data_IF_175223191587
#
_entry.id   IF_175223191587
#
_cell.length_a   1.000
_cell.length_b   1.000
_cell.length_c   1.000
_cell.angle_alpha   90.00
_cell.angle_beta   90.00
_cell.angle_gamma   90.00
#
_symmetry.space_group_name_H-M   'P 1'
#
loop_
_entity.id
_entity.type
_entity.pdbx_description
1 polymer ?
#
# COMPACT_ATOMS: atom_id res chain seq x y z
N UNK A 1 -5.49 13.32 12.16
CA UNK A 1 -5.04 12.71 13.08
C UNK A 1 -3.73 12.72 12.55
N UNK A 2 -2.54 12.78 13.99
CA UNK A 2 -0.81 13.37 13.62
C UNK A 2 -0.59 12.30 12.29
N UNK A 3 0.34 13.35 11.72
CA UNK A 3 1.20 12.52 10.35
C UNK A 3 2.50 13.03 10.42
N UNK A 4 2.98 12.58 11.04
CA UNK A 4 4.37 12.86 11.64
C UNK A 4 5.01 11.32 11.91
N UNK A 5 6.58 10.90 11.36
CA UNK A 5 6.96 10.08 10.80
C UNK A 5 7.25 9.33 12.92
N UNK A 6 6.92 8.11 12.87
CA UNK A 6 8.11 7.57 14.05
C UNK A 6 9.25 8.20 14.51
N UNK A 7 9.69 8.36 13.50
CA UNK A 7 11.12 8.80 13.49
C UNK A 7 11.39 10.07 13.89
N UNK A 8 10.07 10.70 13.80
CA UNK A 8 10.47 12.57 14.13
C UNK A 8 8.90 12.75 15.08
N UNK A 9 8.29 12.13 15.82
CA UNK A 9 7.47 11.92 16.64
C UNK A 9 8.03 11.15 17.59
N UNK A 10 9.50 11.01 17.94
CA UNK A 10 10.02 11.14 18.97
C UNK A 10 9.33 12.72 19.80
N UNK A 11 8.84 12.84 20.35
CA UNK A 11 8.49 13.72 20.96
C UNK A 11 9.41 14.27 21.98
N UNK A 12 9.59 15.47 21.67
CA UNK A 12 10.68 16.29 22.43
C UNK A 12 10.78 15.80 23.83
N UNK A 13 11.52 15.58 24.22
CA UNK A 13 12.35 15.17 25.82
C UNK A 13 12.65 14.14 26.32
N UNK A 14 13.07 13.49 25.78
CA UNK A 14 13.77 11.86 27.06
C UNK A 14 13.86 10.49 26.12
N UNK A 15 14.48 10.47 24.81
CA UNK A 15 14.82 9.12 24.30
C UNK A 15 16.18 9.19 23.87
N UNK A 16 17.04 8.35 24.73
CA UNK A 16 18.32 8.50 25.08
C UNK A 16 18.97 8.64 23.21
N UNK A 17 18.77 8.35 22.45
CA UNK A 17 19.47 8.05 21.37
C UNK A 17 19.21 9.34 20.30
N UNK A 18 17.96 10.25 20.75
CA UNK A 18 18.29 11.68 20.24
C UNK A 18 18.62 12.56 21.07
N UNK A 19 19.63 12.10 22.64
CA UNK A 19 20.05 13.11 23.09
C UNK A 19 21.69 12.51 23.02
N UNK A 20 21.76 11.37 22.81
CA UNK A 20 23.10 11.08 22.14
C UNK A 20 23.64 11.46 21.15
N UNK A 21 22.58 11.27 19.63
CA UNK A 21 22.69 12.40 18.93
C UNK A 21 23.04 13.61 18.85
N UNK A 22 22.61 14.29 19.38
CA UNK A 22 22.27 15.67 19.55
C UNK A 22 23.41 16.33 20.04
N UNK A 23 24.04 15.57 21.37
CA UNK A 23 25.30 15.56 21.69
C UNK A 23 26.69 15.42 20.90
N UNK A 24 26.73 14.77 19.85
CA UNK A 24 27.60 14.10 19.51
C UNK A 24 29.14 15.21 19.17
N UNK A 25 29.85 14.73 18.85
CA UNK A 25 30.96 15.58 18.36
C UNK A 25 31.63 14.71 17.48
N UNK A 26 32.81 15.30 16.42
CA UNK A 26 33.14 14.77 15.34
C UNK A 26 34.17 13.19 15.66
N UNK A 27 34.15 13.05 16.97
CA UNK A 27 35.51 11.99 17.38
C UNK A 27 34.77 10.44 17.91
N UNK A 28 33.60 10.70 17.99
CA UNK A 28 32.67 9.61 19.23
C UNK A 28 32.36 8.83 18.34
N UNK A 29 32.52 7.50 19.21
CA UNK A 29 31.84 6.23 18.14
C UNK A 29 30.76 5.98 17.45
N UNK A 30 30.32 4.93 16.81
CA UNK A 30 28.69 4.41 15.95
C UNK A 30 27.86 4.87 17.47
N UNK A 31 27.20 5.60 17.11
CA UNK A 31 25.89 5.47 18.17
C UNK A 31 24.66 4.28 17.21
N UNK A 32 24.77 2.78 18.56
CA UNK A 32 23.49 1.86 18.16
C UNK A 32 22.13 2.22 18.84
N UNK A 33 21.40 2.07 17.67
CA UNK A 33 20.11 2.39 17.51
C UNK A 33 19.55 0.87 17.70
N UNK A 34 18.83 0.23 18.77
CA UNK A 34 18.38 -0.80 18.58
C UNK A 34 16.88 -1.05 18.20
N UNK A 35 16.73 -1.32 16.87
CA UNK A 35 15.35 -1.84 15.88
C UNK A 35 15.07 -3.09 16.98
N UNK A 36 13.77 -2.72 17.01
CA UNK A 36 12.85 -4.03 17.92
C UNK A 36 12.83 -5.34 17.01
N UNK A 37 12.19 -6.01 17.17
CA UNK A 37 12.13 -7.70 16.33
C UNK A 37 11.42 -7.39 14.83
N UNK A 38 12.09 -6.22 14.38
CA UNK A 38 12.37 -6.55 12.46
C UNK A 38 12.82 -7.18 12.21
N UNK A 39 12.68 -7.47 11.04
CA UNK A 39 13.62 -8.86 9.53
C UNK A 39 14.76 -7.70 9.56
N UNK A 40 15.94 -8.06 9.57
CA UNK A 40 17.27 -6.95 8.93
C UNK A 40 17.20 -6.40 8.02
N UNK A 41 16.81 -7.58 7.11
CA UNK A 41 17.01 -7.70 5.47
C UNK A 41 15.88 -6.46 4.96
N UNK A 42 15.00 -6.41 5.15
CA UNK A 42 13.95 -5.47 4.71
C UNK A 42 14.25 -4.10 5.19
N UNK A 43 14.51 -3.60 6.14
CA UNK A 43 15.55 -2.85 6.77
C UNK A 43 16.70 -2.09 6.30
N UNK A 44 17.81 -3.09 5.84
CA UNK A 44 18.37 -2.95 4.81
C UNK A 44 18.18 -2.51 3.57
N UNK A 45 17.13 -2.82 2.58
CA UNK A 45 16.79 -2.45 1.78
C UNK A 45 16.46 -1.02 1.59
N UNK A 46 15.90 -0.61 2.46
CA UNK A 46 14.90 0.60 2.56
C UNK A 46 16.59 1.43 2.73
N UNK A 47 17.19 1.35 3.84
CA UNK A 47 18.30 2.30 3.61
C UNK A 47 19.03 2.47 2.67
N UNK A 48 19.37 1.23 1.31
CA UNK A 48 20.06 0.87 0.38
C UNK A 48 19.11 1.75 -0.55
N UNK A 49 17.48 1.61 -0.86
CA UNK A 49 17.18 2.14 -1.56
C UNK A 49 16.80 4.01 -1.31
N UNK A 50 16.86 4.74 -0.07
CA UNK A 50 17.08 5.75 -0.13
C UNK A 50 18.37 6.68 -0.39
N UNK A 51 19.29 5.66 0.13
CA UNK A 51 20.76 6.26 0.00
C UNK A 51 21.76 5.66 -0.71
N UNK A 52 21.76 4.56 -1.20
CA UNK A 52 22.96 3.82 -1.62
C UNK A 52 22.69 4.14 -3.29
N UNK A 53 22.16 4.75 -4.07
CA UNK A 53 22.51 4.87 -5.54
C UNK A 53 22.57 3.63 -6.27
N UNK A 54 21.98 2.50 -5.41
CA UNK A 54 22.18 1.19 -6.39
C UNK A 54 20.95 0.56 -6.78
N UNK A 55 21.73 0.53 -8.46
CA UNK A 55 20.28 0.32 -9.10
C UNK A 55 19.64 -0.82 -9.14
N UNK A 56 20.38 -2.11 -8.62
CA UNK A 56 20.12 -3.10 -8.23
C UNK A 56 18.53 -3.29 -7.27
N UNK A 57 18.46 -1.66 -6.58
CA UNK A 57 16.90 -2.27 -5.74
C UNK A 57 15.61 -2.14 -6.72
N UNK A 58 15.93 -2.00 -8.14
CA UNK A 58 14.54 -2.09 -8.36
C UNK A 58 14.27 -3.96 -8.83
N UNK A 59 15.00 -4.71 -8.01
CA UNK A 59 14.71 -6.29 -8.45
C UNK A 59 14.23 -7.27 -7.53
N UNK A 60 13.21 -6.53 -6.60
CA UNK A 60 12.76 -7.41 -5.69
C UNK A 60 11.43 -7.96 -6.00
N UNK A 61 10.85 -9.43 -5.88
CA UNK A 61 10.05 -9.72 -5.84
C UNK A 61 8.77 -9.02 -5.08
N UNK A 62 7.59 -8.98 -5.59
CA UNK A 62 6.32 -8.55 -4.81
C UNK A 62 6.15 -8.93 -3.36
N UNK A 63 6.57 -10.26 -3.06
CA UNK A 63 6.77 -10.77 -1.56
C UNK A 63 7.84 -9.57 -0.82
N UNK A 64 8.91 -9.85 -1.07
CA UNK A 64 10.05 -8.68 -0.44
C UNK A 64 9.44 -7.16 -0.59
N UNK A 65 8.83 -6.30 -1.87
CA UNK A 65 8.60 -5.17 -1.16
C UNK A 65 7.82 -4.85 -0.63
N UNK A 66 6.34 -5.67 -0.85
CA UNK A 66 5.43 -5.91 0.31
C UNK A 66 5.98 -6.22 1.90
N UNK A 67 7.47 -6.61 2.32
CA UNK A 67 7.48 -6.56 3.67
C UNK A 67 8.69 -5.10 3.66
N UNK A 68 9.09 -4.78 2.61
CA UNK A 68 10.16 -3.39 2.57
C UNK A 68 9.05 -2.27 3.00
N UNK A 69 7.74 -2.28 2.42
CA UNK A 69 6.48 -1.31 2.55
C UNK A 69 6.05 -1.28 3.47
N UNK A 70 5.42 -2.49 4.37
CA UNK A 70 5.23 -3.02 6.02
C UNK A 70 6.26 -2.13 6.66
N UNK A 71 7.34 -2.09 6.64
CA UNK A 71 8.44 -1.98 7.51
C UNK A 71 8.67 -0.18 7.72
N UNK A 72 8.61 0.22 6.20
CA UNK A 72 8.55 1.19 5.85
C UNK A 72 7.58 2.26 6.28
N UNK A 73 6.35 1.98 6.62
CA UNK A 73 5.32 2.16 6.76
C UNK A 73 5.57 2.70 8.47
N UNK A 74 5.44 1.09 9.05
CA UNK A 74 6.05 1.03 10.45
C UNK A 74 7.03 2.47 11.03
N UNK A 75 7.93 2.84 10.55
CA UNK A 75 8.82 4.00 10.55
C UNK A 75 8.40 4.88 9.71
N UNK A 76 7.30 5.21 9.42
CA UNK A 76 6.95 6.64 8.46
C UNK A 76 7.78 7.35 7.42
N UNK A 77 8.66 5.83 7.07
CA UNK A 77 9.22 6.15 5.61
C UNK A 77 8.38 5.73 4.14
N UNK A 78 7.76 5.37 4.19
CA UNK A 78 6.74 4.47 2.96
C UNK A 78 6.59 5.94 2.36
N UNK A 79 6.39 7.62 2.67
CA UNK A 79 6.28 8.24 1.15
C UNK A 79 7.58 8.69 0.65
N UNK A 80 8.89 8.50 1.43
CA UNK A 80 9.52 8.47 1.00
C UNK A 80 10.04 7.06 -0.63
N UNK A 81 9.40 6.37 -0.35
CA UNK A 81 9.32 5.35 -1.30
C UNK A 81 8.27 4.80 -2.29
N UNK A 82 7.59 6.43 -2.69
CA UNK A 82 6.69 6.52 -3.51
C UNK A 82 7.59 6.30 -4.69
N UNK A 83 8.53 7.52 -4.85
CA UNK A 83 9.06 6.95 -5.87
C UNK A 83 10.14 6.02 -6.76
N UNK A 84 10.01 5.08 -5.91
CA UNK A 84 10.45 3.94 -6.32
C UNK A 84 9.43 2.54 -6.52
N UNK A 85 8.77 2.93 -5.73
CA UNK A 85 7.07 2.29 -6.22
C UNK A 85 6.67 1.98 -7.33
N UNK A 86 6.60 2.93 -8.13
CA UNK A 86 6.29 2.60 -9.37
C UNK A 86 7.21 1.66 -10.76
N UNK A 87 8.70 1.69 -9.89
CA UNK A 87 9.05 0.75 -10.71
C UNK A 87 8.25 -0.87 -10.07
N UNK A 88 8.63 -1.05 -8.78
CA UNK A 88 8.21 -2.62 -8.58
C UNK A 88 6.68 -3.13 -9.06
N UNK A 89 5.63 -1.54 -9.09
CA UNK A 89 4.41 -2.10 -9.41
C UNK A 89 4.25 -2.21 -11.42
N UNK A 90 4.73 -1.48 -12.12
CA UNK A 90 4.28 -1.69 -13.54
C UNK A 90 4.53 -2.59 -13.86
N UNK A 91 5.04 -3.69 -13.58
CA UNK A 91 5.47 -5.07 -14.09
C UNK A 91 4.53 -5.90 -13.60
N UNK A 92 4.07 -5.97 -11.80
CA UNK A 92 3.21 -6.79 -11.18
C UNK A 92 2.00 -6.56 -11.57
N UNK A 93 1.38 -5.56 -12.11
CA UNK A 93 0.18 -4.89 -12.21
C UNK A 93 -0.34 -5.37 -14.14
N UNK A 94 0.65 -5.98 -14.71
CA UNK A 94 0.70 -6.43 -15.68
C UNK A 94 -0.05 -7.90 -15.87
N UNK A 95 0.23 -8.67 -14.95
CA UNK A 95 0.33 -10.57 -15.45
C UNK A 95 -1.22 -10.85 -15.51
N UNK A 96 -1.93 -11.18 -16.09
CA UNK A 96 -2.71 -11.90 -16.81
C UNK A 96 -3.63 -13.17 -16.09
N UNK A 97 -3.36 -13.95 -15.10
CA UNK A 97 -3.71 -14.92 -14.75
C UNK A 97 -4.95 -15.01 -14.42
N UNK A 98 -5.91 -16.31 -14.35
CA UNK A 98 -6.82 -16.55 -14.71
C UNK A 98 -7.71 -16.77 -12.73
N UNK A 99 -6.70 -16.79 -12.22
CA UNK A 99 -7.06 -16.85 -10.90
C UNK A 99 -6.70 -15.85 -9.79
N UNK A 100 -6.95 -15.23 -9.05
CA UNK A 100 -6.26 -14.07 -7.78
C UNK A 100 -5.02 -14.61 -7.41
N UNK A 101 -3.56 -14.20 -7.82
CA UNK A 101 -2.61 -14.74 -7.15
C UNK A 101 -1.62 -14.08 -5.91
N UNK A 102 -0.94 -15.05 -4.75
CA UNK A 102 -0.57 -14.05 -4.00
C UNK A 102 0.43 -12.16 -4.25
N UNK A 103 0.83 -12.89 -5.52
CA UNK A 103 1.74 -11.67 -6.37
C UNK A 103 0.91 -10.17 -6.62
N UNK A 104 -0.58 -10.86 -6.78
CA UNK A 104 -2.25 -10.20 -7.06
C UNK A 104 -1.78 -9.10 -5.64
N UNK A 105 -2.37 -10.31 -4.42
CA UNK A 105 -2.51 -9.87 -3.35
C UNK A 105 -1.23 -8.85 -2.76
N UNK A 106 -0.34 -9.11 -2.95
CA UNK A 106 1.01 -8.04 -2.51
C UNK A 106 1.10 -6.99 -3.09
N UNK A 107 1.14 -7.29 -4.75
CA UNK A 107 0.44 -5.86 -5.14
C UNK A 107 -0.66 -4.82 -5.17
N UNK A 108 -1.52 -5.08 -4.20
CA UNK A 108 -2.26 -4.55 -4.16
C UNK A 108 -1.82 -3.74 -2.93
N UNK A 109 -1.69 -4.85 -1.57
CA UNK A 109 -0.98 -4.47 -0.33
C UNK A 109 -0.02 -3.08 -0.29
N UNK A 110 0.92 -3.18 -1.49
CA UNK A 110 2.11 -2.23 -1.25
C UNK A 110 1.28 -1.05 -2.05
N UNK A 111 0.43 -1.10 -2.81
CA UNK A 111 0.17 0.30 -3.63
C UNK A 111 -0.58 0.74 -2.60
N UNK A 112 -1.42 -0.24 -1.52
CA UNK A 112 -2.02 0.88 -0.40
C UNK A 112 -1.34 1.54 0.57
N UNK A 113 -0.17 0.76 1.06
CA UNK A 113 1.18 1.21 1.58
C UNK A 113 1.57 2.19 1.51
N UNK A 114 2.53 2.05 0.00
CA UNK A 114 2.86 3.32 -0.32
C UNK A 114 2.34 4.19 -1.35
N UNK A 115 0.80 4.41 -1.13
CA UNK A 115 -0.14 5.35 -1.89
C UNK A 115 0.33 5.36 -3.22
N UNK A 116 -0.08 4.47 -3.83
CA UNK A 116 0.55 5.05 -5.41
C UNK A 116 -1.32 4.60 -6.01
N UNK A 117 -1.81 5.87 -6.11
CA UNK A 117 -3.09 6.02 -6.42
C UNK A 117 -3.70 4.52 -7.72
N UNK A 118 -2.72 5.12 -9.12
CA UNK A 118 -2.76 3.99 -10.14
C UNK A 118 -2.41 3.16 -10.17
N UNK A 119 -1.63 2.14 -9.22
CA UNK A 119 -1.76 1.03 -9.06
C UNK A 119 -2.66 0.37 -8.63
N UNK A 120 -3.00 1.21 -7.32
CA UNK A 120 -4.36 0.64 -6.55
C UNK A 120 -5.38 0.34 -7.68
N UNK A 121 -5.78 1.27 -7.85
CA UNK A 121 -6.96 1.63 -9.38
C UNK A 121 -6.69 0.27 -10.13
N UNK A 122 -6.00 0.29 -10.22
CA UNK A 122 -5.68 -1.18 -11.50
C UNK A 122 -5.37 -2.58 -10.93
N UNK A 123 -4.83 -2.63 -9.88
CA UNK A 123 -4.78 -4.14 -9.18
C UNK A 123 -6.70 -4.59 -8.84
N UNK A 124 -6.90 -3.30 -8.29
CA UNK A 124 -8.56 -3.72 -8.14
C UNK A 124 -9.33 -3.78 -8.82
N UNK A 125 -9.30 -2.93 -10.32
CA UNK A 125 -9.72 -4.03 -11.72
C UNK A 125 -9.37 -5.00 -12.29
N UNK A 126 -8.42 -5.78 -12.01
CA UNK A 126 -7.45 -6.75 -12.34
C UNK A 126 -8.03 -8.15 -11.54
N UNK A 127 -8.32 -7.73 -9.98
CA UNK A 127 -8.96 -9.07 -9.30
C UNK A 127 -10.23 -9.01 -9.55
N UNK A 128 -11.28 -8.07 -9.42
CA UNK A 128 -12.50 -7.50 -9.91
C UNK A 128 -13.26 -9.00 -10.70
N UNK A 129 -12.71 -9.04 -11.82
CA UNK A 129 -13.36 -10.30 -12.36
C UNK A 129 -13.30 -11.60 -12.12
N UNK A 130 -11.93 -12.04 -10.75
CA UNK A 130 -11.86 -13.22 -10.87
C UNK A 130 -12.92 -13.60 -9.70
N UNK A 131 -13.18 -14.96 -9.72
CA UNK A 131 -14.34 -15.62 -8.69
C UNK A 131 -12.93 -16.33 -7.20
N UNK A 132 -11.82 -15.74 -7.08
CA UNK A 132 -11.36 -16.99 -5.88
C UNK A 132 -11.57 -15.86 -4.32
N UNK A 133 -11.83 -16.47 -4.05
CA UNK A 133 -11.74 -16.19 -2.38
C UNK A 133 -10.51 -15.55 -2.20
N UNK A 134 -10.84 -14.57 -0.81
CA UNK A 134 -9.96 -13.67 -1.07
C UNK A 134 -9.17 -13.99 0.81
N UNK A 135 -10.35 -14.54 1.41
CA UNK A 135 -9.85 -15.35 2.65
C UNK A 135 -8.16 -15.37 2.88
N UNK A 136 -7.40 -16.95 2.03
CA UNK A 136 -6.69 -16.91 2.12
C UNK A 136 -5.49 -16.37 2.76
N UNK A 137 -5.97 -15.06 1.99
CA UNK A 137 -4.82 -13.92 1.79
C UNK A 137 -5.36 -13.05 2.78
N UNK A 138 -5.97 -12.36 3.24
CA UNK A 138 -6.24 -11.68 4.67
C UNK A 138 -6.04 -12.45 5.62
N UNK A 139 -5.59 -14.02 5.75
CA UNK A 139 -5.44 -14.69 7.16
C UNK A 139 -3.83 -14.52 7.43
N UNK A 140 -3.26 -14.37 6.29
CA UNK A 140 -1.75 -14.27 6.26
C UNK A 140 -1.54 -12.69 6.33
N UNK A 141 -2.27 -11.68 6.32
CA UNK A 141 -1.61 -10.40 5.96
C UNK A 141 -1.66 -10.17 7.72
N UNK A 142 -0.74 -9.40 8.02
CA UNK A 142 -0.22 -9.00 9.16
C UNK A 142 -1.17 -7.89 9.72
N UNK A 143 -2.07 -7.06 9.13
CA UNK A 143 -3.33 -6.09 9.80
C UNK A 143 -4.57 -6.53 8.92
N UNK A 144 -4.99 -7.80 9.77
CA UNK A 144 -5.83 -8.55 9.49
C UNK A 144 -7.38 -7.36 8.97
N UNK A 145 -7.93 -6.06 9.76
CA UNK A 145 -8.49 -5.38 10.08
C UNK A 145 -8.51 -4.52 8.57
N UNK A 146 -7.11 -3.83 8.00
CA UNK A 146 -7.32 -3.82 6.79
C UNK A 146 -7.36 -4.82 5.79
N UNK A 147 -6.69 -6.02 5.87
CA UNK A 147 -6.97 -7.19 5.04
C UNK A 147 -8.56 -7.05 5.11
N UNK A 148 -9.12 -7.38 5.28
CA UNK A 148 -11.07 -7.76 5.83
C UNK A 148 -11.55 -6.47 4.68
N UNK A 149 -10.85 -4.80 5.37
CA UNK A 149 -11.14 -4.23 4.38
C UNK A 149 -11.14 -4.05 2.90
N UNK A 150 -10.05 -5.14 2.69
CA UNK A 150 -9.98 -5.15 0.65
C UNK A 150 -10.64 -6.15 0.77
N UNK A 151 -11.14 -7.23 1.20
CA UNK A 151 -12.00 -8.36 0.78
C UNK A 151 -13.23 -7.67 0.68
N UNK A 152 -13.74 -7.00 1.69
CA UNK A 152 -15.12 -6.60 1.56
C UNK A 152 -15.06 -5.51 0.46
N UNK A 153 -14.22 -4.50 0.20
CA UNK A 153 -13.90 -3.57 -0.87
C UNK A 153 -14.33 -4.52 -2.38
N UNK A 154 -13.13 -5.58 -2.58
CA UNK A 154 -13.21 -6.04 -3.86
C UNK A 154 -14.83 -6.82 -4.37
N UNK A 155 -15.27 -7.73 -2.59
CA UNK A 155 -16.42 -8.21 -2.91
C UNK A 155 -18.09 -6.65 -3.29
N UNK A 156 -17.55 -6.17 -2.82
CA UNK A 156 -18.86 -4.87 -3.23
C UNK A 156 -18.40 -4.37 -4.51
N UNK A 157 -17.20 -4.36 -5.00
CA UNK A 157 -16.94 -3.90 -6.51
C UNK A 157 -17.23 -5.07 -7.29
N UNK A 158 -17.08 -6.54 -6.97
CA UNK A 158 -17.65 -7.48 -7.65
C UNK A 158 -19.00 -7.63 -7.80
N UNK A 159 -19.80 -7.04 -7.02
CA UNK A 159 -21.08 -7.12 -6.77
C UNK A 159 -21.64 -5.95 -7.60
N UNK A 160 -21.52 -4.66 -7.53
CA UNK A 160 -21.61 -3.67 -8.69
C UNK A 160 -21.13 -3.96 -10.07
N UNK A 161 -20.44 -4.36 -10.30
CA UNK A 161 -19.78 -4.70 -11.15
C UNK A 161 -20.51 -5.96 -12.37
N UNK A 162 -21.09 -6.68 -11.29
CA UNK A 162 -22.35 -7.76 -12.28
C UNK A 162 -23.75 -6.94 -12.27
N UNK A 163 -23.98 -5.87 -11.66
CA UNK A 163 -25.59 -5.34 -11.60
C UNK A 163 -25.69 -4.22 -12.48
N UNK A 164 -24.41 -4.08 -13.72
CA UNK A 164 -24.18 -2.89 -14.18
C UNK A 164 -24.30 -3.58 -15.74
N UNK A 165 -25.54 -2.56 -16.48
CA UNK A 165 -25.62 -3.57 -18.08
C UNK A 165 -24.65 -3.55 -18.97
N UNK A 166 -24.41 -4.22 -19.47
CA UNK A 166 -23.33 -5.05 -20.52
C UNK A 166 -22.91 -3.32 -21.77
N UNK A 167 -24.48 -2.90 -21.79
CA UNK A 167 -23.70 -1.84 -22.68
C UNK A 167 -23.07 -0.78 -22.32
N UNK A 168 -22.84 -0.22 -21.40
CA UNK A 168 -21.47 0.66 -21.22
C UNK A 168 -19.97 -0.33 -20.82
N UNK A 169 -19.35 0.16 -21.89
CA UNK A 169 -18.24 -0.61 -22.43
C UNK A 169 -16.85 0.08 -21.53
N UNK A 170 -17.77 1.25 -20.71
CA UNK A 170 -16.31 2.00 -19.92
C UNK A 170 -16.77 1.40 -18.46
N UNK A 171 -17.49 0.72 -17.89
CA UNK A 171 -17.77 0.25 -16.94
C UNK A 171 -16.72 -0.78 -16.72
N UNK A 172 -16.47 -1.14 -17.56
CA UNK A 172 -15.43 -2.78 -17.09
C UNK A 172 -14.09 -2.26 -16.61
N UNK A 173 -13.78 -1.15 -16.89
CA UNK A 173 -12.50 -0.86 -16.23
C UNK A 173 -12.31 0.05 -14.86
N UNK A 174 -13.37 0.08 -13.97
CA UNK A 174 -13.36 0.42 -12.92
C UNK A 174 -12.66 -0.12 -12.00
N UNK A 175 -11.71 0.12 -11.43
CA UNK A 175 -11.19 -0.23 -9.84
C UNK A 175 -12.13 0.84 -8.69
N UNK A 176 -11.12 0.18 -7.98
CA UNK A 176 -11.51 1.31 -6.31
C UNK A 176 -10.51 2.59 -6.55
N UNK A 177 -10.79 3.85 -5.62
CA UNK A 177 -9.53 4.54 -5.54
C UNK A 177 -9.27 4.61 -4.38
N UNK A 178 -7.90 4.85 -4.29
CA UNK A 178 -7.26 4.82 -2.94
C UNK A 178 -8.08 6.02 -1.75
N UNK A 179 -8.16 6.98 -2.07
CA UNK A 179 -8.92 7.84 -1.44
C UNK A 179 -10.11 7.80 -0.53
N UNK A 180 -11.27 7.36 -1.86
CA UNK A 180 -12.31 6.89 -1.21
C UNK A 180 -12.24 5.69 -0.18
N UNK A 181 -11.40 4.64 -0.48
CA UNK A 181 -11.49 3.50 0.10
C UNK A 181 -11.20 3.69 1.28
N UNK A 182 -9.74 4.75 1.76
CA UNK A 182 -9.35 5.01 2.81
C UNK A 182 -10.67 5.67 3.42
N UNK A 183 -11.11 6.69 2.88
CA UNK A 183 -12.31 7.35 4.08
C UNK A 183 -13.89 6.47 3.91
N UNK A 184 -13.97 5.01 3.20
CA UNK A 184 -15.13 4.91 3.37
C UNK A 184 -15.69 4.33 3.91
N UNK A 185 -16.84 5.20 4.09
CA UNK A 185 -17.44 4.43 6.31
C UNK A 185 -19.07 3.48 5.62
N UNK A 186 -19.58 3.61 4.38
CA UNK A 186 -20.65 3.23 4.05
C UNK A 186 -20.67 2.29 2.92
N UNK A 187 -19.90 2.87 2.00
CA UNK A 187 -19.84 2.15 0.51
C UNK A 187 -18.38 2.40 0.04
N UNK A 188 -17.69 1.00 -0.47
CA UNK A 188 -16.57 1.29 -1.02
C UNK A 188 -16.14 1.80 -2.67
N UNK A 189 -17.51 1.82 -3.60
CA UNK A 189 -17.81 1.98 -4.76
C UNK A 189 -18.01 3.34 -5.20
N UNK A 190 -18.56 3.74 -3.95
CA UNK A 190 -18.95 5.73 -4.11
C UNK A 190 -17.86 6.56 -3.53
N UNK A 191 -18.49 7.38 -4.46
CA UNK A 191 -17.46 8.62 -4.29
C UNK A 191 -17.55 9.39 -3.06
N UNK A 192 -16.48 9.53 -2.76
CA UNK A 192 -16.78 10.43 -1.55
C UNK A 192 -16.38 11.65 -1.96
N UNK A 193 -17.17 13.04 -1.46
CA UNK A 193 -17.44 14.19 -1.23
C UNK A 193 -15.43 15.18 -2.04
N UNK A 194 -14.68 14.61 -1.47
CA UNK A 194 -13.33 15.07 -1.63
C UNK A 194 -12.26 14.13 -2.86
N UNK A 195 -13.24 13.50 -3.72
CA UNK A 195 -12.22 12.88 -4.43
C UNK A 195 -12.04 13.39 -5.71
N UNK A 196 -10.80 13.38 -6.00
CA UNK A 196 -10.05 14.28 -7.56
C UNK A 196 -10.78 13.42 -8.90
N UNK A 197 -11.38 12.46 -8.90
CA UNK A 197 -11.64 11.64 -10.25
C UNK A 197 -12.67 11.28 -9.99
N UNK A 198 -14.26 12.34 -10.18
CA UNK A 198 -15.42 11.27 -10.40
C UNK A 198 -15.75 10.44 -10.91
N UNK A 199 -14.85 10.70 -12.20
CA UNK A 199 -15.78 10.14 -13.60
C UNK A 199 -15.63 8.28 -13.03
N UNK A 200 -14.28 8.21 -12.46
CA UNK A 200 -14.13 6.49 -12.58
C UNK A 200 -14.97 5.99 -11.35
N UNK A 201 -16.46 6.03 -10.67
CA UNK A 201 -16.87 5.71 -9.74
C UNK A 201 -18.02 5.39 -10.61
N UNK A 202 -18.40 4.23 -9.45
CA UNK A 202 -19.91 3.62 -10.05
C UNK A 202 -20.85 4.78 -9.76
N UNK A 203 -21.69 5.65 -11.13
CA UNK A 203 -22.72 6.50 -10.92
C UNK A 203 -24.08 5.56 -10.30
N UNK A 204 -24.12 5.46 -8.68
CA UNK A 204 -25.30 5.01 -7.93
C UNK A 204 -26.29 6.02 -8.42
N UNK A 205 -27.67 5.75 -8.79
CA UNK A 205 -28.77 6.60 -9.17
C UNK A 205 -29.13 6.47 -7.08
N UNK A 206 -29.07 7.30 -6.48
CA UNK A 206 -29.82 7.21 -5.32
C UNK A 206 -31.54 6.37 -5.68
N UNK A 207 -31.62 5.48 -5.22
CA UNK A 207 -33.04 5.08 -4.74
C UNK A 207 -33.53 5.94 -4.37
#
# INVERSE_FOLDING_TARGET
>A
MNTSPPILDADEGNVPESQALASRCKDDGAVEIILPEDNEAPMEQILVTLYGADPSVTKFSMSEVKEIAIVADKYGMAERLQVFASFWLLNAAKTNDKEVTENDWNTLVVAYILKIDWAFFAMTNKIKPKSTSLLKFIDRFHDKYTGLRFGMAIEELRKVAFQVPHEWGSIKEMGLFLFCFSHATGSFTQQCARCNYPDRHYITQRL
#
